data_IF_099745431566
#
_entry.id   IF_099745431566
#
_cell.length_a   1.000
_cell.length_b   1.000
_cell.length_c   1.000
_cell.angle_alpha   90.00
_cell.angle_beta   90.00
_cell.angle_gamma   90.00
#
_symmetry.space_group_name_H-M   'P 1'
#
loop_
_entity.id
_entity.type
_entity.pdbx_description
1 polymer ?
#
# COMPACT_ATOMS: atom_id res chain seq x y z
N UNK A 1 22.42 -28.49 38.04
CA UNK A 1 21.18 -28.75 39.29
C UNK A 1 19.75 -27.02 39.12
N UNK A 2 20.59 -26.20 39.25
CA UNK A 2 19.14 -25.33 38.84
C UNK A 2 18.05 -25.30 37.84
N UNK A 3 18.59 -25.97 36.12
CA UNK A 3 17.67 -25.97 35.46
C UNK A 3 16.73 -27.29 35.36
N UNK A 4 17.11 -28.55 36.33
CA UNK A 4 16.29 -29.29 36.62
C UNK A 4 15.17 -29.40 37.77
N UNK A 5 15.44 -28.05 38.78
CA UNK A 5 14.66 -28.05 40.12
C UNK A 5 13.71 -26.42 39.25
N UNK A 6 13.86 -26.08 38.18
CA UNK A 6 13.28 -24.97 37.33
C UNK A 6 12.48 -26.52 36.54
N UNK A 7 12.81 -27.06 35.90
CA UNK A 7 11.56 -27.63 34.96
C UNK A 7 10.95 -28.83 36.14
N UNK A 8 11.90 -29.08 37.05
CA UNK A 8 10.66 -30.20 38.16
C UNK A 8 9.55 -29.11 39.12
N UNK A 9 10.13 -28.24 38.91
CA UNK A 9 8.71 -26.80 39.53
C UNK A 9 7.79 -26.11 38.39
N UNK A 10 8.46 -26.42 37.01
CA UNK A 10 7.31 -25.91 36.15
C UNK A 10 6.62 -27.36 36.11
N UNK A 11 6.87 -28.53 35.97
CA UNK A 11 6.26 -29.71 35.65
C UNK A 11 5.42 -30.12 36.73
N UNK A 12 5.99 -29.92 38.33
CA UNK A 12 4.90 -30.14 39.74
C UNK A 12 3.73 -28.76 39.50
N UNK A 13 3.80 -27.92 38.83
CA UNK A 13 3.17 -26.71 38.59
C UNK A 13 2.24 -27.09 37.54
N UNK A 14 2.43 -27.90 36.45
CA UNK A 14 1.21 -28.14 35.24
C UNK A 14 0.91 -29.36 36.05
N UNK A 15 1.30 -30.31 36.77
CA UNK A 15 0.36 -31.09 37.17
C UNK A 15 -0.45 -30.98 38.00
N UNK A 16 0.04 -29.88 38.90
CA UNK A 16 -1.01 -29.30 39.87
C UNK A 16 -2.39 -28.30 38.54
N UNK A 17 -2.45 -27.97 37.90
CA UNK A 17 -3.29 -27.15 37.11
C UNK A 17 -4.23 -28.42 36.59
N UNK A 18 -3.11 -29.76 35.91
CA UNK A 18 -4.42 -30.38 35.12
C UNK A 18 -5.05 -31.54 36.24
N UNK A 19 -4.48 -31.80 37.92
CA UNK A 19 -5.36 -32.38 38.67
C UNK A 19 -6.02 -31.53 39.19
N UNK A 20 -6.91 -30.45 38.52
CA UNK A 20 -8.29 -29.59 39.17
C UNK A 20 -9.19 -30.18 38.87
N UNK A 21 -9.95 -31.02 39.68
CA UNK A 21 -11.30 -31.64 39.88
C UNK A 21 -12.56 -30.91 39.16
N UNK A 22 -12.16 -29.25 39.28
CA UNK A 22 -14.03 -28.34 39.37
C UNK A 22 -13.82 -27.90 38.35
N UNK A 23 -12.23 -28.48 37.31
CA UNK A 23 -12.76 -27.74 35.73
C UNK A 23 -13.88 -28.37 34.53
N UNK A 24 -13.73 -29.87 35.05
CA UNK A 24 -15.16 -30.24 34.64
C UNK A 24 -16.41 -30.29 35.14
N UNK A 25 -16.71 -30.45 36.58
CA UNK A 25 -17.72 -29.93 37.12
C UNK A 25 -18.01 -28.61 36.73
N UNK A 26 -16.99 -27.50 37.05
CA UNK A 26 -17.81 -26.16 36.09
C UNK A 26 -18.28 -26.51 34.89
N UNK A 27 -17.75 -27.06 33.72
CA UNK A 27 -18.55 -27.10 33.12
C UNK A 27 -19.72 -27.36 32.71
N UNK A 28 -20.11 -28.28 33.75
CA UNK A 28 -21.44 -28.64 33.35
C UNK A 28 -22.78 -27.81 34.44
N UNK A 29 -22.46 -26.81 35.05
CA UNK A 29 -23.42 -25.92 35.64
C UNK A 29 -23.53 -25.11 34.55
N UNK A 30 -25.11 -24.88 34.17
CA UNK A 30 -25.68 -24.06 33.16
C UNK A 30 -25.25 -22.45 32.92
N UNK A 31 -25.14 -21.77 34.59
CA UNK A 31 -24.68 -20.89 34.47
C UNK A 31 -23.29 -20.14 34.01
N UNK A 32 -22.55 -20.99 34.22
CA UNK A 32 -20.98 -21.41 34.31
C UNK A 32 -20.88 -21.37 32.34
N UNK A 33 -21.57 -22.06 31.75
CA UNK A 33 -21.48 -22.14 30.50
C UNK A 33 -22.16 -21.09 29.77
N UNK A 34 -23.02 -20.24 30.31
CA UNK A 34 -23.81 -19.24 29.73
C UNK A 34 -23.13 -18.04 30.15
N UNK A 35 -22.52 -17.92 31.17
CA UNK A 35 -21.33 -16.76 30.91
C UNK A 35 -20.04 -16.84 30.59
N UNK A 36 -19.85 -17.86 29.65
CA UNK A 36 -18.60 -17.92 29.39
C UNK A 36 -19.37 -17.57 28.06
N UNK A 37 -20.01 -18.54 27.60
CA UNK A 37 -21.00 -18.19 25.91
C UNK A 37 -20.90 -16.86 25.63
N UNK A 38 -21.23 -16.20 26.74
CA UNK A 38 -21.62 -14.50 26.75
C UNK A 38 -20.23 -13.38 26.74
N UNK A 39 -18.91 -14.41 26.92
CA UNK A 39 -17.87 -13.99 27.06
C UNK A 39 -17.12 -13.74 26.01
N UNK A 40 -17.06 -15.04 24.92
CA UNK A 40 -16.78 -15.43 23.88
C UNK A 40 -17.92 -14.47 22.89
N UNK A 41 -19.16 -14.14 22.26
CA UNK A 41 -20.12 -13.01 21.94
C UNK A 41 -19.66 -12.16 22.44
N UNK A 42 -18.64 -11.52 23.53
CA UNK A 42 -18.49 -9.94 23.75
C UNK A 42 -17.21 -10.35 23.37
N UNK A 43 -16.24 -11.14 23.15
CA UNK A 43 -14.72 -10.79 22.62
C UNK A 43 -14.92 -10.89 21.29
N UNK A 44 -15.89 -11.80 20.48
CA UNK A 44 -16.47 -11.64 18.91
C UNK A 44 -16.87 -10.12 18.47
N UNK A 45 -17.74 -9.55 19.03
CA UNK A 45 -18.13 -8.29 19.26
C UNK A 45 -17.14 -7.30 19.26
N UNK A 46 -16.19 -7.09 20.10
CA UNK A 46 -14.99 -6.13 20.50
C UNK A 46 -14.02 -6.99 19.10
N UNK A 47 -13.39 -7.80 18.85
CA UNK A 47 -12.85 -7.76 17.49
C UNK A 47 -13.80 -7.22 16.40
N UNK A 48 -14.51 -7.74 16.25
CA UNK A 48 -15.77 -7.37 14.71
C UNK A 48 -15.74 -5.70 14.94
N UNK A 49 -15.96 -4.92 16.22
CA UNK A 49 -15.76 -3.09 16.01
C UNK A 49 -14.55 -2.71 15.94
N UNK A 50 -13.42 -3.19 16.36
CA UNK A 50 -11.98 -2.88 15.63
C UNK A 50 -11.69 -3.53 14.41
N UNK A 51 -12.21 -4.33 13.72
CA UNK A 51 -12.09 -3.99 12.18
C UNK A 51 -12.80 -3.63 11.57
N UNK A 52 -14.01 -3.04 12.14
CA UNK A 52 -14.79 -1.89 11.05
C UNK A 52 -14.29 -0.72 11.27
N UNK A 53 -13.46 -0.41 12.87
CA UNK A 53 -13.20 0.92 12.75
C UNK A 53 -11.40 1.04 12.01
N UNK A 54 -10.80 0.07 11.55
CA UNK A 54 -10.03 -0.67 11.09
C UNK A 54 -10.47 -0.24 9.47
N UNK A 55 -11.38 -0.18 9.01
CA UNK A 55 -11.94 -0.44 7.57
C UNK A 55 -12.16 0.96 7.55
N UNK A 56 -13.18 1.78 8.29
CA UNK A 56 -13.48 3.25 8.70
C UNK A 56 -12.34 3.82 8.34
N UNK A 57 -11.11 3.83 9.03
CA UNK A 57 -10.12 4.83 8.56
C UNK A 57 -9.50 5.10 7.57
N UNK A 58 -9.16 3.55 7.42
CA UNK A 58 -8.87 3.06 5.29
C UNK A 58 -9.58 3.74 4.42
N UNK A 59 -11.04 3.21 4.35
CA UNK A 59 -11.71 4.33 3.48
C UNK A 59 -11.59 5.49 4.17
N UNK A 60 -11.64 6.26 4.75
CA UNK A 60 -11.55 7.50 5.13
C UNK A 60 -9.42 8.63 4.51
N UNK A 61 -8.73 7.26 4.43
CA UNK A 61 -7.72 8.24 4.22
C UNK A 61 -7.53 7.67 2.65
N UNK A 62 -8.14 6.64 1.79
CA UNK A 62 -8.24 6.65 0.42
C UNK A 62 -9.05 7.52 0.38
N UNK A 63 -10.12 8.36 0.53
CA UNK A 63 -11.09 9.38 0.06
C UNK A 63 -10.17 11.02 0.27
N UNK A 64 -9.35 10.79 1.31
CA UNK A 64 -8.57 12.05 1.26
C UNK A 64 -7.03 12.28 -0.19
N UNK A 65 -6.46 10.89 -0.06
CA UNK A 65 -5.83 10.48 -0.96
C UNK A 65 -6.04 10.69 -2.61
N UNK A 66 -7.47 10.66 -2.79
CA UNK A 66 -8.11 10.84 -3.94
C UNK A 66 -8.75 11.97 -4.07
N UNK A 67 -9.23 12.50 -2.93
CA UNK A 67 -9.10 14.34 -3.16
C UNK A 67 -8.11 15.31 -3.16
N UNK A 68 -6.76 14.36 -2.65
CA UNK A 68 -5.31 15.06 -2.71
C UNK A 68 -5.22 15.31 -3.99
N UNK A 69 -5.27 13.72 -5.24
CA UNK A 69 -4.97 13.60 -6.57
C UNK A 69 -5.71 14.96 -7.23
N UNK A 70 -6.90 15.11 -6.66
CA UNK A 70 -7.99 15.60 -7.56
C UNK A 70 -7.64 17.02 -7.61
N UNK A 71 -6.75 17.80 -6.59
CA UNK A 71 -6.50 19.18 -5.86
C UNK A 71 -5.21 19.06 -6.91
N UNK A 72 -4.29 18.07 -6.61
CA UNK A 72 -3.06 18.22 -7.62
C UNK A 72 -3.23 18.50 -8.87
N UNK A 73 -4.23 17.52 -9.63
CA UNK A 73 -4.85 17.70 -10.69
C UNK A 73 -5.17 18.91 -11.22
N UNK A 74 -5.90 19.59 -10.31
CA UNK A 74 -6.71 21.61 -10.71
C UNK A 74 -5.22 22.02 -10.43
N UNK A 75 -4.67 21.56 -9.35
CA UNK A 75 -3.43 23.00 -8.90
C UNK A 75 -2.33 22.80 -10.43
N UNK A 76 -1.94 21.38 -11.15
CA UNK A 76 -1.21 21.20 -12.18
C UNK A 76 -2.06 21.97 -13.13
N UNK A 77 -3.01 21.87 -13.25
CA UNK A 77 -4.13 22.73 -14.76
C UNK A 77 -4.27 23.75 -14.51
N UNK A 78 -4.37 24.42 -13.83
CA UNK A 78 -4.27 26.13 -13.12
C UNK A 78 -2.70 26.53 -13.59
N UNK A 79 -2.08 25.66 -12.70
CA UNK A 79 -0.44 26.30 -13.11
C UNK A 79 -0.01 26.45 -14.80
N UNK A 80 -0.30 25.39 -15.21
CA UNK A 80 -0.59 25.40 -17.07
C UNK A 80 -1.70 26.65 -17.82
N UNK A 81 -2.19 26.96 -17.47
CA UNK A 81 -3.33 27.97 -18.12
C UNK A 81 -2.55 29.35 -17.45
N UNK A 82 -2.31 29.44 -16.18
CA UNK A 82 -1.45 30.69 -16.03
C UNK A 82 0.07 31.23 -16.67
N UNK A 83 0.43 29.94 -17.24
CA UNK A 83 2.12 30.17 -18.20
C UNK A 83 3.13 29.87 -17.30
N UNK A 84 2.53 29.10 -16.11
CA UNK A 84 3.67 28.98 -14.91
C UNK A 84 4.49 27.74 -14.82
N UNK A 85 3.71 26.82 -16.26
CA UNK A 85 3.79 25.16 -16.03
C UNK A 85 5.60 24.94 -16.69
N UNK A 86 6.76 25.97 -17.38
CA UNK A 86 7.67 25.67 -17.62
C UNK A 86 9.01 25.95 -16.93
N UNK A 87 8.78 26.90 -15.61
CA UNK A 87 9.76 27.50 -15.13
C UNK A 87 9.91 27.52 -13.35
N UNK A 88 8.56 27.48 -13.02
CA UNK A 88 7.97 26.94 -11.20
C UNK A 88 8.37 25.43 -10.78
N UNK A 89 8.40 24.06 -11.86
CA UNK A 89 8.38 22.93 -11.27
C UNK A 89 9.47 22.83 -10.67
N UNK A 90 10.48 23.51 -11.20
CA UNK A 90 12.03 23.00 -11.37
C UNK A 90 12.57 23.53 -9.94
N UNK A 91 12.36 24.76 -9.15
CA UNK A 91 12.21 24.99 -7.91
C UNK A 91 11.24 24.56 -6.61
N UNK A 92 10.07 24.53 -6.93
CA UNK A 92 9.31 23.10 -6.10
C UNK A 92 9.71 22.42 -5.77
N UNK A 93 10.70 21.10 -6.61
CA UNK A 93 10.65 19.85 -6.93
C UNK A 93 12.18 20.17 -6.05
N UNK A 94 12.97 21.13 -5.92
CA UNK A 94 13.85 21.30 -5.21
C UNK A 94 13.71 21.62 -3.97
N UNK A 95 12.67 22.34 -3.30
CA UNK A 95 12.63 23.19 -2.04
C UNK A 95 12.08 21.22 -1.36
N UNK A 96 10.92 21.00 -1.86
CA UNK A 96 10.65 19.62 -0.97
C UNK A 96 11.56 18.30 -1.00
N UNK A 97 12.64 18.54 -1.88
CA UNK A 97 14.10 17.25 -1.33
C UNK A 97 14.58 18.41 -0.64
N UNK A 98 15.22 19.56 -0.72
CA UNK A 98 15.69 20.38 0.51
C UNK A 98 15.29 20.03 1.95
N UNK A 99 14.16 19.91 1.95
CA UNK A 99 13.60 19.59 3.55
C UNK A 99 13.72 18.19 4.23
N UNK A 100 13.94 17.56 3.59
CA UNK A 100 14.26 15.46 3.60
C UNK A 100 15.53 15.75 3.57
N UNK A 101 16.58 16.46 3.45
CA UNK A 101 17.82 15.54 2.92
C UNK A 101 18.91 16.55 3.76
N UNK A 102 19.73 16.22 4.47
CA UNK A 102 20.77 16.93 5.51
C UNK A 102 21.91 15.54 4.91
N UNK A 103 22.20 15.94 3.38
CA UNK A 103 23.62 15.21 3.33
C UNK A 103 24.19 15.88 1.53
N UNK A 104 25.29 16.34 1.76
CA UNK A 104 26.08 16.73 1.00
C UNK A 104 25.80 15.64 -0.28
N UNK A 105 25.34 16.32 -1.38
CA UNK A 105 25.60 15.09 -2.62
C UNK A 105 26.00 16.14 -4.27
N UNK A 106 27.30 16.17 -4.44
CA UNK A 106 27.51 17.28 -5.75
C UNK A 106 26.79 16.20 -6.70
N UNK A 107 25.89 17.12 -7.60
CA UNK A 107 25.24 16.93 -9.05
C UNK A 107 26.11 16.02 -10.26
N UNK A 108 26.18 15.16 -10.45
CA UNK A 108 26.63 14.38 -11.21
C UNK A 108 25.80 14.96 -12.63
N UNK A 109 26.97 14.95 -13.69
CA UNK A 109 27.19 15.52 -15.12
C UNK A 109 26.24 14.74 -15.29
N UNK A 110 25.15 14.94 -16.76
CA UNK A 110 24.32 13.79 -17.26
C UNK A 110 25.13 13.47 -18.45
N UNK A 111 25.19 11.85 -18.47
CA UNK A 111 26.00 11.37 -19.47
C UNK A 111 25.15 11.63 -20.98
N UNK A 112 25.74 12.46 -22.25
CA UNK A 112 25.51 12.75 -23.67
C UNK A 112 24.56 11.22 -24.11
N UNK A 113 23.53 11.77 -24.20
CA UNK A 113 22.24 11.28 -24.61
C UNK A 113 22.62 11.28 -26.07
N UNK A 114 22.35 9.98 -26.83
CA UNK A 114 22.16 10.14 -28.55
C UNK A 114 20.86 10.47 -28.74
N UNK A 115 20.85 11.42 -29.64
CA UNK A 115 19.43 11.84 -29.90
C UNK A 115 18.48 10.86 -29.70
N UNK A 116 16.98 11.06 -29.69
CA UNK A 116 16.34 10.00 -29.71
C UNK A 116 15.63 9.43 -31.19
N UNK A 117 16.14 10.03 -31.74
CA UNK A 117 16.04 9.38 -33.16
C UNK A 117 17.39 9.77 -34.04
N UNK A 118 17.92 9.06 -35.05
CA UNK A 118 19.04 9.02 -35.70
C UNK A 118 19.20 10.37 -36.71
N UNK A 119 20.55 10.63 -36.77
CA UNK A 119 20.63 12.34 -37.24
C UNK A 119 20.28 12.68 -38.94
N UNK A 120 19.69 11.95 -39.32
CA UNK A 120 18.56 11.69 -40.75
C UNK A 120 17.12 11.76 -40.49
N UNK A 121 16.46 12.35 -39.41
CA UNK A 121 14.84 12.29 -39.57
C UNK A 121 14.64 14.33 -39.95
N UNK A 122 14.18 14.27 -41.09
CA UNK A 122 14.54 15.88 -41.71
C UNK A 122 12.49 15.52 -41.98
N UNK A 123 11.51 16.62 -41.04
CA UNK A 123 10.31 16.58 -40.98
C UNK A 123 9.80 17.07 -41.95
N UNK A 124 10.41 17.92 -43.41
CA UNK A 124 10.33 18.27 -44.19
C UNK A 124 10.37 17.74 -45.65
N UNK A 125 11.66 16.75 -45.56
CA UNK A 125 12.23 16.20 -46.44
C UNK A 125 11.90 14.42 -46.45
N UNK A 126 11.05 14.13 -45.29
CA UNK A 126 10.82 12.85 -45.29
C UNK A 126 11.81 11.58 -45.44
N UNK A 127 12.58 11.83 -45.86
CA UNK A 127 14.08 10.74 -45.79
C UNK A 127 13.65 9.61 -44.58
N UNK A 128 12.98 8.83 -44.25
CA UNK A 128 12.72 7.60 -43.15
C UNK A 128 11.32 6.93 -43.73
N UNK A 129 11.68 6.12 -44.80
CA UNK A 129 10.87 5.45 -45.07
C UNK A 129 11.43 3.65 -44.33
N UNK A 130 9.91 3.27 -43.62
CA UNK A 130 9.97 1.68 -43.54
C UNK A 130 9.93 1.45 -41.83
N UNK A 131 8.91 1.35 -41.49
CA UNK A 131 8.07 0.26 -40.52
C UNK A 131 6.76 1.05 -39.47
N UNK A 132 6.85 1.72 -39.88
CA UNK A 132 5.41 2.28 -39.03
C UNK A 132 4.28 2.29 -40.01
N UNK A 133 3.86 1.31 -40.77
CA UNK A 133 2.26 1.66 -41.65
C UNK A 133 1.15 1.28 -40.05
N UNK A 134 0.48 2.00 -40.33
CA UNK A 134 -0.02 1.99 -39.15
C UNK A 134 -1.57 1.74 -40.03
N UNK A 135 -1.75 -0.17 -39.86
CA UNK A 135 -3.47 -0.72 -40.68
C UNK A 135 -4.22 -0.93 -39.30
N UNK A 136 -5.42 -0.36 -39.43
CA UNK A 136 -6.39 -0.50 -38.41
C UNK A 136 -6.59 -1.96 -38.46
N UNK A 137 -6.34 -2.31 -37.45
CA UNK A 137 -6.46 -3.90 -37.11
C UNK A 137 -8.17 -4.43 -37.89
N UNK A 138 -8.53 -5.33 -38.60
CA UNK A 138 -9.79 -5.88 -39.17
C UNK A 138 -10.71 -5.64 -37.92
N UNK A 139 -11.83 -4.66 -37.82
CA UNK A 139 -13.06 -4.82 -36.79
C UNK A 139 -13.95 -5.81 -37.98
N UNK A 140 -14.36 -7.27 -36.89
CA UNK A 140 -15.46 -7.86 -37.90
C UNK A 140 -14.85 -9.38 -37.69
N UNK A 141 -15.41 -10.25 -37.18
CA UNK A 141 -15.35 -11.50 -37.55
C UNK A 141 -14.56 -12.29 -38.60
N UNK A 142 -13.11 -13.42 -38.68
CA UNK A 142 -12.97 -13.51 -39.40
C UNK A 142 -13.72 -15.26 -39.39
N UNK A 143 -14.45 -15.35 -40.96
CA UNK A 143 -15.51 -16.65 -40.75
C UNK A 143 -14.78 -17.97 -40.41
N UNK A 144 -15.69 -18.79 -40.48
CA UNK A 144 -15.44 -19.88 -40.43
C UNK A 144 -15.07 -21.02 -39.74
N UNK A 145 -15.89 -21.97 -39.08
CA UNK A 145 -15.55 -23.08 -38.64
C UNK A 145 -17.17 -23.33 -37.39
#
# INVERSE_FOLDING_TARGET
VAVYLLVQKVSRSLARSSARPGAAEAAEEPDVVVRRQEALAAARLRMQEELNAQAEKYKEKQRQLEEERRRQKIAMWESMQEGKSYKGNLKLNQQEVESGASASAVPKSKPNKKPLRGGGYNPLSGEGGGTCSWRPGRRGPSAGG
#
